data_IF_985051709970
#
_entry.id   IF_985051709970
#
_cell.length_a   1.000
_cell.length_b   1.000
_cell.length_c   1.000
_cell.angle_alpha   90.00
_cell.angle_beta   90.00
_cell.angle_gamma   90.00
#
_symmetry.space_group_name_H-M   'P 1'
#
loop_
_entity.id
_entity.type
_entity.pdbx_description
1 polymer ?
#
# COMPACT_ATOMS: atom_id res chain seq x y z
N UNK A 1 15.67 -0.96 9.04
CA UNK A 1 15.06 -0.41 10.17
C UNK A 1 14.06 0.56 9.75
N UNK A 2 12.59 -0.11 10.26
CA UNK A 2 10.94 0.74 9.98
C UNK A 2 11.39 1.98 10.97
N UNK A 3 10.67 2.92 10.54
CA UNK A 3 10.82 4.05 11.52
C UNK A 3 9.16 4.79 11.44
N UNK A 4 8.76 4.98 12.47
CA UNK A 4 7.11 5.86 12.02
C UNK A 4 7.92 6.80 12.32
N UNK A 5 7.05 8.20 11.66
CA UNK A 5 7.40 9.65 12.31
C UNK A 5 6.42 9.78 12.89
N UNK A 6 7.05 10.56 14.10
CA UNK A 6 6.15 10.60 15.61
C UNK A 6 5.88 12.17 15.16
N UNK A 7 6.54 13.29 14.68
CA UNK A 7 7.08 14.44 14.45
C UNK A 7 6.25 15.51 13.62
N UNK A 8 5.93 14.83 12.48
CA UNK A 8 5.11 15.17 11.10
C UNK A 8 3.90 15.36 11.99
N UNK A 9 3.01 16.93 12.23
CA UNK A 9 1.71 16.63 12.72
C UNK A 9 0.79 16.48 11.45
N UNK A 10 1.34 16.70 10.56
CA UNK A 10 0.24 16.78 9.22
C UNK A 10 1.07 15.68 8.34
N UNK A 11 0.25 15.06 7.27
CA UNK A 11 0.67 14.71 6.07
C UNK A 11 -0.31 14.65 4.96
N UNK A 12 0.31 15.26 3.85
CA UNK A 12 -0.91 14.88 3.10
C UNK A 12 -0.20 14.33 1.76
N UNK A 13 -1.50 13.59 1.27
CA UNK A 13 -1.32 12.76 0.35
C UNK A 13 -2.34 13.07 -0.80
N UNK A 14 -2.08 13.16 -2.83
CA UNK A 14 -3.22 13.37 -3.25
C UNK A 14 -3.72 12.38 -3.38
N UNK A 15 -5.22 12.61 -4.23
CA UNK A 15 -6.11 11.31 -3.88
C UNK A 15 -5.60 11.17 -5.70
N UNK A 16 -5.41 9.93 -5.99
CA UNK A 16 -5.06 10.00 -7.35
C UNK A 16 -6.31 10.48 -8.29
N UNK A 17 -6.51 10.76 -9.63
CA UNK A 17 -7.52 11.39 -10.46
C UNK A 17 -8.17 12.44 -9.49
N UNK A 18 -8.28 13.02 -8.31
CA UNK A 18 -9.35 14.17 -7.91
C UNK A 18 -8.25 15.05 -7.81
N UNK A 19 -8.38 15.80 -8.76
CA UNK A 19 -7.25 17.54 -8.34
C UNK A 19 -8.06 17.99 -7.50
N UNK A 20 -7.60 18.64 -6.13
CA UNK A 20 -7.86 19.27 -5.21
C UNK A 20 -8.51 18.79 -4.08
N UNK A 21 -8.67 17.23 -4.27
CA UNK A 21 -8.78 16.02 -3.11
C UNK A 21 -7.31 15.74 -2.50
N UNK A 22 -7.71 15.62 -1.10
CA UNK A 22 -6.14 14.71 -0.41
C UNK A 22 -6.80 14.26 0.58
N UNK A 23 -5.83 13.21 1.10
CA UNK A 23 -5.86 12.70 2.38
C UNK A 23 -4.83 13.02 3.41
N UNK A 24 -5.42 13.28 4.38
CA UNK A 24 -4.55 13.86 5.53
C UNK A 24 -4.33 13.21 7.03
N UNK A 25 -3.41 12.67 7.29
CA UNK A 25 -2.65 11.84 8.42
C UNK A 25 -2.17 12.73 9.06
N UNK A 26 -3.04 12.93 10.81
CA UNK A 26 -2.83 14.16 11.20
C UNK A 26 -2.38 13.37 12.72
N UNK A 27 -1.53 13.86 13.47
CA UNK A 27 -0.77 12.84 14.27
C UNK A 27 -1.30 13.69 15.51
N UNK A 28 -1.60 12.44 16.70
CA UNK A 28 -2.75 12.89 17.37
C UNK A 28 -2.20 12.56 18.74
N UNK A 29 -0.74 12.01 19.18
CA UNK A 29 -0.03 12.14 19.97
C UNK A 29 1.27 12.12 19.40
N UNK A 30 2.37 12.34 20.94
CA UNK A 30 3.58 11.74 20.73
C UNK A 30 4.56 10.62 20.67
N UNK A 31 3.41 9.60 20.50
CA UNK A 31 4.25 8.10 20.15
C UNK A 31 3.97 7.99 18.97
N UNK A 32 3.33 8.28 18.25
CA UNK A 32 3.38 8.57 16.66
C UNK A 32 1.73 7.84 15.85
N UNK A 33 0.56 8.19 16.83
CA UNK A 33 -0.89 7.48 16.43
C UNK A 33 -1.32 8.71 15.58
N UNK A 34 -2.48 8.68 14.28
CA UNK A 34 -2.69 8.95 13.47
C UNK A 34 -4.15 8.87 13.51
N UNK A 35 -5.11 9.89 13.11
CA UNK A 35 -6.14 9.93 12.21
C UNK A 35 -6.30 10.32 10.93
N UNK A 36 -6.81 9.19 10.16
CA UNK A 36 -7.07 9.66 8.70
C UNK A 36 -8.34 10.43 7.94
N UNK A 37 -8.11 11.42 7.16
CA UNK A 37 -9.25 11.86 7.18
C UNK A 37 -9.07 12.24 5.33
N UNK A 38 -10.40 12.45 5.04
CA UNK A 38 -10.01 12.54 2.96
C UNK A 38 -11.11 14.49 3.34
N UNK A 39 -10.17 15.31 2.49
CA UNK A 39 -10.49 16.78 2.45
C UNK A 39 -10.85 16.51 0.61
N UNK A 40 -11.97 16.62 0.41
CA UNK A 40 -12.36 16.60 -0.79
C UNK A 40 -13.65 17.39 -1.23
N UNK A 41 -13.98 18.30 -1.95
CA UNK A 41 -15.18 19.37 -1.92
C UNK A 41 -15.18 20.34 -1.12
N UNK A 42 -14.40 20.16 -0.08
CA UNK A 42 -14.04 21.69 1.43
C UNK A 42 -14.88 20.95 2.51
N UNK A 43 -15.40 19.54 2.09
CA UNK A 43 -15.44 18.96 3.51
C UNK A 43 -14.25 17.89 4.12
N UNK A 44 -14.56 17.64 5.13
CA UNK A 44 -13.51 16.99 5.89
C UNK A 44 -14.06 15.38 6.15
N UNK A 45 -13.27 14.35 5.79
CA UNK A 45 -14.19 13.20 6.24
C UNK A 45 -13.63 12.08 6.50
N UNK A 46 -13.62 11.29 7.83
CA UNK A 46 -13.23 10.67 8.52
C UNK A 46 -12.65 9.08 7.58
N UNK A 47 -11.76 8.94 7.47
CA UNK A 47 -11.61 7.40 6.82
C UNK A 47 -10.96 6.37 7.48
N UNK A 48 -10.44 7.20 9.09
CA UNK A 48 -10.06 6.14 10.03
C UNK A 48 -9.70 6.61 11.53
N UNK A 49 -10.26 6.59 12.78
CA UNK A 49 -10.00 7.03 13.43
C UNK A 49 -8.58 7.34 13.95
N UNK A 50 -8.23 7.55 14.97
CA UNK A 50 -6.75 7.60 15.89
C UNK A 50 -6.40 6.14 16.65
N UNK A 51 -5.31 6.01 15.61
CA UNK A 51 -4.37 4.86 15.52
C UNK A 51 -3.56 4.49 15.16
N UNK A 52 -2.48 3.41 15.14
CA UNK A 52 -1.15 3.04 14.35
C UNK A 52 -1.54 3.20 12.59
N UNK A 53 -1.73 4.05 12.46
CA UNK A 53 -2.48 4.51 10.93
C UNK A 53 -0.66 4.87 9.95
N UNK A 54 -0.55 3.78 8.95
CA UNK A 54 0.36 4.49 8.36
C UNK A 54 0.14 4.87 7.41
N UNK A 55 0.85 5.77 6.70
CA UNK A 55 0.63 6.52 5.21
C UNK A 55 -0.38 5.75 4.14
N UNK A 56 -1.50 6.83 3.58
CA UNK A 56 -2.73 5.91 3.02
C UNK A 56 -2.38 6.18 1.67
N UNK A 57 -3.24 5.53 0.46
CA UNK A 57 -3.20 6.28 -0.68
C UNK A 57 -4.92 5.97 -1.12
N UNK A 58 -5.18 6.56 -1.97
CA UNK A 58 -6.46 6.65 -2.74
C UNK A 58 -6.83 7.01 -4.56
N UNK A 59 -7.83 6.70 -4.46
CA UNK A 59 -8.34 6.76 -6.05
C UNK A 59 -9.93 7.42 -6.19
N UNK A 60 -9.54 8.30 -6.92
CA UNK A 60 -10.93 8.59 -7.31
C UNK A 60 -11.85 7.94 -8.88
N UNK A 61 -13.09 7.37 -8.98
CA UNK A 61 -13.58 6.66 -9.85
C UNK A 61 -14.24 7.48 -10.76
N UNK A 62 -14.62 6.66 -11.78
CA UNK A 62 -15.22 7.51 -13.03
C UNK A 62 -16.99 8.31 -12.58
N UNK A 63 -17.27 7.53 -11.45
CA UNK A 63 -18.89 7.67 -10.85
C UNK A 63 -18.96 9.01 -9.63
N UNK A 64 -17.45 9.25 -9.21
CA UNK A 64 -16.83 10.31 -8.51
C UNK A 64 -16.52 9.31 -6.90
N UNK A 65 -17.11 8.28 -6.84
CA UNK A 65 -16.42 8.07 -5.86
C UNK A 65 -15.04 7.62 -5.12
N UNK A 66 -14.55 7.66 -4.16
CA UNK A 66 -13.07 7.48 -3.53
C UNK A 66 -13.09 6.17 -3.11
N UNK A 67 -12.16 4.96 -3.35
CA UNK A 67 -11.49 3.85 -2.56
C UNK A 67 -10.43 4.50 -1.53
N UNK A 68 -10.09 4.30 -0.13
CA UNK A 68 -8.83 5.28 0.40
C UNK A 68 -8.72 3.89 1.11
N UNK A 69 -7.23 3.31 0.54
CA UNK A 69 -6.56 2.38 1.81
C UNK A 69 -5.43 2.93 2.33
N UNK A 70 -5.04 2.31 4.19
CA UNK A 70 -4.03 2.46 4.22
C UNK A 70 -3.63 1.12 5.53
N UNK A 71 -2.45 1.53 5.92
CA UNK A 71 -2.03 0.65 6.41
C UNK A 71 -1.90 0.42 7.67
N UNK A 72 -2.15 -0.07 9.38
CA UNK A 72 -2.38 -0.86 10.41
C UNK A 72 -1.62 -1.05 11.10
N UNK A 73 -0.50 -0.86 11.95
CA UNK A 73 0.04 -1.85 13.18
C UNK A 73 -0.70 -2.16 14.03
N UNK A 74 -1.31 -3.52 14.11
CA UNK A 74 -1.78 -4.04 14.86
C UNK A 74 -1.28 -4.32 16.42
N UNK A 75 -2.18 -4.61 17.38
CA UNK A 75 -1.39 -4.76 18.86
C UNK A 75 -0.80 -4.00 19.51
N UNK A 76 0.08 -4.17 20.58
CA UNK A 76 0.45 -3.59 22.06
C UNK A 76 1.98 -2.65 21.00
N UNK A 77 1.94 -1.99 22.24
CA UNK A 77 3.22 -1.00 22.27
C UNK A 77 4.72 -2.16 22.05
N UNK A 78 5.79 -2.32 21.49
CA UNK A 78 6.46 -3.58 21.86
C UNK A 78 7.94 -2.45 22.08
N UNK A 79 8.90 -3.24 23.21
CA UNK A 79 10.03 -2.45 23.61
C UNK A 79 10.89 -1.84 22.69
N UNK A 80 10.93 -2.96 21.73
CA UNK A 80 11.41 -3.45 19.92
C UNK A 80 11.34 -2.03 19.22
N UNK A 81 10.79 -1.08 19.42
CA UNK A 81 9.98 -0.36 18.48
C UNK A 81 9.97 0.66 19.35
N UNK A 82 9.71 0.66 20.72
CA UNK A 82 9.97 2.17 21.40
C UNK A 82 8.36 2.52 21.25
N UNK A 83 7.52 2.22 22.21
CA UNK A 83 5.87 2.63 21.99
C UNK A 83 5.53 2.27 20.91
N UNK A 84 6.06 1.99 19.71
CA UNK A 84 5.33 1.28 18.61
C UNK A 84 4.83 0.01 18.74
N UNK A 85 3.97 -0.48 17.61
CA UNK A 85 3.55 -1.88 17.87
C UNK A 85 4.64 -2.29 16.69
N UNK A 86 5.06 -3.72 17.03
CA UNK A 86 6.18 -4.31 16.13
C UNK A 86 5.56 -5.09 14.76
N UNK A 87 5.95 -4.24 13.70
CA UNK A 87 5.47 -4.82 12.49
C UNK A 87 5.54 -6.17 12.24
N UNK A 88 6.48 -6.86 12.63
CA UNK A 88 6.64 -8.30 12.58
C UNK A 88 4.95 -9.01 13.08
N UNK A 89 4.40 -8.38 14.37
CA UNK A 89 3.24 -9.07 14.64
C UNK A 89 1.93 -8.35 13.46
N UNK A 90 2.75 -7.85 12.39
CA UNK A 90 1.63 -7.79 10.95
C UNK A 90 1.47 -6.91 10.74
N UNK A 91 1.54 -6.38 9.45
CA UNK A 91 0.67 -5.27 9.10
C UNK A 91 -0.15 -5.17 8.53
N UNK A 92 -1.52 -4.91 9.05
CA UNK A 92 -2.93 -4.88 8.15
C UNK A 92 -3.32 -4.10 7.27
N UNK A 93 -3.90 -4.24 6.14
CA UNK A 93 -3.92 -3.33 5.02
C UNK A 93 -6.04 -3.20 5.01
N UNK A 94 -5.74 -1.90 5.34
CA UNK A 94 -7.23 -1.84 5.39
C UNK A 94 -7.86 -0.67 3.93
N UNK A 95 -9.17 -0.85 3.65
CA UNK A 95 -9.91 -0.20 2.64
C UNK A 95 -11.24 0.26 3.28
N UNK A 96 -11.02 1.96 2.84
CA UNK A 96 -12.85 2.61 2.96
C UNK A 96 -13.26 2.88 1.53
N UNK A 97 -14.40 2.98 1.56
CA UNK A 97 -15.32 3.90 0.01
C UNK A 97 -15.34 5.02 0.60
N UNK A 98 -15.73 5.98 0.08
CA UNK A 98 -15.82 7.35 0.12
C UNK A 98 -17.36 7.37 -0.73
N UNK A 99 -18.08 7.55 -0.86
CA UNK A 99 -19.21 7.91 -1.74
C UNK A 99 -20.26 9.00 -1.26
N UNK A 100 -20.45 10.03 -2.65
CA UNK A 100 -21.29 11.19 -1.98
C UNK A 100 -21.04 11.80 -0.58
N UNK A 101 -19.51 11.93 -0.09
CA UNK A 101 -19.15 12.27 0.94
C UNK A 101 -19.55 11.67 2.32
N UNK A 102 -19.86 10.52 2.27
CA UNK A 102 -20.13 9.35 3.26
C UNK A 102 -19.05 8.43 3.33
N UNK A 103 -18.68 8.03 4.50
CA UNK A 103 -17.43 6.76 4.54
C UNK A 103 -18.15 5.68 5.14
N UNK A 104 -17.91 4.41 3.93
CA UNK A 104 -18.29 3.21 4.65
C UNK A 104 -18.14 2.68 5.57
N UNK A 105 -17.77 1.65 5.66
CA UNK A 105 -17.24 0.35 6.73
C UNK A 105 -16.01 -0.05 6.14
N UNK A 106 -14.84 0.48 6.73
CA UNK A 106 -13.62 -0.49 6.58
C UNK A 106 -12.98 -1.65 6.69
N UNK A 107 -13.16 -2.33 5.60
CA UNK A 107 -12.85 -3.62 5.14
C UNK A 107 -11.38 -4.11 5.20
N UNK A 108 -11.09 -5.25 5.49
CA UNK A 108 -9.51 -5.65 5.76
C UNK A 108 -9.69 -6.24 4.39
N UNK A 109 -7.91 -5.90 3.85
CA UNK A 109 -7.80 -6.61 2.96
C UNK A 109 -7.24 -8.54 3.10
N UNK A 110 -7.96 -9.49 2.74
CA UNK A 110 -7.12 -10.46 3.50
C UNK A 110 -5.93 -11.15 3.18
N UNK A 111 -4.86 -10.91 4.47
CA UNK A 111 -3.55 -11.22 3.78
C UNK A 111 -2.94 -12.76 4.18
N UNK A 112 -2.09 -13.60 3.59
CA UNK A 112 -2.26 -15.16 4.03
C UNK A 112 -1.88 -15.12 5.43
N UNK A 113 -1.73 -14.55 6.56
CA UNK A 113 -1.10 -14.04 8.12
C UNK A 113 0.07 -13.41 7.64
N UNK A 114 0.47 -12.38 6.56
CA UNK A 114 1.75 -12.18 6.24
C UNK A 114 1.59 -10.48 6.57
N UNK A 115 2.09 -9.55 6.87
CA UNK A 115 2.41 -8.55 6.70
C UNK A 115 1.84 -7.99 5.33
N UNK A 116 1.12 -6.71 5.14
CA UNK A 116 0.98 -6.06 3.79
C UNK A 116 1.10 -5.05 3.95
N UNK A 117 2.15 -4.28 3.28
CA UNK A 117 2.05 -2.63 2.42
C UNK A 117 1.84 -1.92 1.64
N UNK A 118 0.85 -1.03 1.46
CA UNK A 118 0.37 -0.46 0.46
C UNK A 118 1.24 0.33 -0.57
N UNK A 119 1.21 -0.21 -2.01
CA UNK A 119 2.31 0.75 -2.57
C UNK A 119 1.38 1.46 -3.65
N UNK A 120 0.11 1.08 -3.63
CA UNK A 120 -0.35 2.14 -4.43
C UNK A 120 -2.11 1.98 -4.26
N UNK A 121 -2.48 2.61 -5.06
CA UNK A 121 -4.36 2.91 -5.48
C UNK A 121 -4.82 2.83 -6.64
N UNK A 122 -4.97 2.90 -7.47
CA UNK A 122 -5.44 3.20 -9.02
C UNK A 122 -7.08 2.53 -9.32
N UNK A 123 -7.35 3.73 -10.34
CA UNK A 123 -9.25 3.71 -10.81
C UNK A 123 -8.84 3.16 -12.33
N UNK A 124 -9.60 2.35 -12.71
CA UNK A 124 -9.68 2.09 -14.41
C UNK A 124 -11.07 2.53 -14.76
N UNK A 125 -11.12 2.62 -15.96
CA UNK A 125 -12.25 3.02 -16.71
C UNK A 125 -13.77 2.10 -16.56
N UNK A 126 -13.81 1.21 -15.88
CA UNK A 126 -14.64 0.70 -15.65
C UNK A 126 -15.37 0.97 -14.20
N UNK A 127 -15.35 1.49 -13.52
CA UNK A 127 -15.20 2.00 -11.95
C UNK A 127 -14.81 1.21 -10.80
N UNK A 128 -13.68 0.04 -11.13
CA UNK A 128 -12.87 -0.52 -10.26
C UNK A 128 -11.73 -0.02 -9.86
N UNK A 129 -10.94 -0.58 -8.51
CA UNK A 129 -10.04 0.32 -8.01
C UNK A 129 -9.26 -1.06 -8.16
N UNK A 130 -7.96 -1.12 -8.57
CA UNK A 130 -6.77 -2.12 -8.13
C UNK A 130 -6.05 -1.50 -6.97
N UNK A 131 -5.87 -2.21 -6.09
CA UNK A 131 -4.98 -2.02 -4.99
C UNK A 131 -3.94 -3.08 -4.53
N UNK A 132 -2.60 -2.43 -5.32
CA UNK A 132 -1.35 -2.56 -5.09
C UNK A 132 -0.62 -2.83 -3.36
N UNK A 133 -0.25 -3.82 -3.42
CA UNK A 133 0.72 -4.21 -2.03
C UNK A 133 1.99 -4.53 -2.20
N UNK A 134 2.71 -5.21 -0.99
CA UNK A 134 4.15 -5.57 -1.22
C UNK A 134 3.34 -6.43 0.48
N UNK A 135 3.76 -8.20 0.47
CA UNK A 135 4.08 -8.89 1.34
C UNK A 135 4.92 -9.55 1.73
N UNK A 136 5.40 -9.36 2.99
CA UNK A 136 6.77 -9.78 3.60
C UNK A 136 6.24 -10.05 5.34
N UNK A 137 7.30 -9.95 6.26
CA UNK A 137 7.73 -10.72 7.46
C UNK A 137 7.64 -8.86 8.34
N UNK A 138 7.09 -8.05 7.65
CA UNK A 138 7.04 -7.14 8.34
C UNK A 138 7.69 -5.64 8.58
N UNK A 139 9.04 -6.15 7.90
CA UNK A 139 10.36 -4.89 7.90
C UNK A 139 10.88 -4.40 6.20
N UNK A 140 9.99 -4.68 5.56
CA UNK A 140 10.59 -4.36 4.58
C UNK A 140 11.81 -4.22 3.50
N UNK A 141 12.80 -4.95 4.94
CA UNK A 141 14.18 -5.03 4.69
C UNK A 141 14.64 -6.81 4.69
N UNK A 142 13.62 -7.89 4.64
CA UNK A 142 14.25 -8.95 4.90
C UNK A 142 14.73 -9.97 3.75
N UNK A 143 15.20 -10.96 4.13
CA UNK A 143 15.71 -11.80 2.94
C UNK A 143 14.58 -11.88 1.89
N UNK A 144 14.10 -12.42 0.97
CA UNK A 144 12.95 -13.68 0.19
C UNK A 144 12.76 -14.18 0.52
N UNK A 145 11.17 -14.54 1.30
CA UNK A 145 10.75 -15.71 1.61
C UNK A 145 10.18 -16.14 0.69
N UNK A 146 9.24 -17.38 0.67
CA UNK A 146 8.26 -17.95 0.19
C UNK A 146 6.71 -17.04 0.92
N UNK A 147 5.95 -16.51 -0.32
CA UNK A 147 4.97 -15.93 0.07
C UNK A 147 5.46 -14.28 0.08
N UNK A 148 6.59 -13.74 -0.08
CA UNK A 148 7.08 -12.42 0.00
C UNK A 148 7.06 -12.27 -1.52
N UNK A 149 6.20 -10.89 -1.63
CA UNK A 149 5.84 -10.42 -3.22
C UNK A 149 4.94 -9.01 -3.75
N UNK A 150 4.88 -8.74 -4.78
CA UNK A 150 3.79 -8.02 -5.13
C UNK A 150 2.40 -8.12 -5.45
N UNK A 151 1.48 -8.03 -4.70
CA UNK A 151 0.32 -8.30 -4.98
C UNK A 151 -1.17 -7.41 -5.38
N UNK A 152 -1.45 -7.74 -5.92
CA UNK A 152 -3.01 -7.22 -5.99
C UNK A 152 -4.36 -7.39 -5.68
N UNK A 153 -5.25 -6.45 -5.47
CA UNK A 153 -6.65 -6.88 -5.07
C UNK A 153 -7.61 -6.23 -6.03
N UNK A 154 -8.59 -5.95 -6.04
CA UNK A 154 -9.48 -5.67 -7.07
C UNK A 154 -10.92 -5.33 -5.98
N UNK A 155 -11.37 -4.27 -5.91
CA UNK A 155 -12.33 -4.21 -5.55
C UNK A 155 -13.56 -3.30 -6.54
N UNK A 156 -14.50 -3.80 -6.24
CA UNK A 156 -15.68 -3.46 -7.56
C UNK A 156 -17.27 -2.92 -6.06
N UNK A 157 -17.93 -1.98 -6.85
CA UNK A 157 -18.92 -1.41 -5.79
C UNK A 157 -19.92 -2.52 -5.85
N UNK A 158 -19.97 -3.03 -4.49
CA UNK A 158 -21.40 -3.90 -4.89
C UNK A 158 -20.96 -5.63 -4.28
N UNK A 159 -19.77 -5.59 -4.65
CA UNK A 159 -19.37 -7.15 -4.67
C UNK A 159 -17.78 -7.00 -4.05
N UNK A 160 -17.68 -5.86 -3.23
CA UNK A 160 -16.68 -5.88 -2.36
C UNK A 160 -14.85 -5.90 -2.70
N UNK A 161 -14.53 -6.40 -1.95
CA UNK A 161 -12.91 -6.94 -1.81
C UNK A 161 -12.98 -7.93 -2.68
N UNK A 162 -12.08 -8.15 -3.56
CA UNK A 162 -11.43 -9.46 -4.32
C UNK A 162 -10.33 -10.69 -3.68
N UNK A 163 -9.74 -11.35 -4.10
CA UNK A 163 -9.03 -12.09 -3.76
C UNK A 163 -7.66 -11.43 -4.27
N UNK A 164 -6.72 -11.49 -3.39
CA UNK A 164 -5.54 -11.28 -3.65
C UNK A 164 -4.97 -12.37 -4.78
N UNK A 165 -3.92 -11.21 -5.96
CA UNK A 165 -3.52 -12.28 -6.83
C UNK A 165 -2.32 -11.22 -6.83
N UNK A 166 -0.89 -12.51 -6.87
CA UNK A 166 0.41 -12.19 -6.53
C UNK A 166 0.95 -11.73 -8.18
N UNK A 167 1.12 -10.68 -8.68
CA UNK A 167 1.68 -10.58 -9.63
C UNK A 167 3.20 -10.11 -9.74
N UNK A 168 4.13 -10.18 -8.78
CA UNK A 168 5.31 -10.48 -8.69
C UNK A 168 5.99 -10.86 -7.78
N UNK A 169 7.05 -11.77 -7.48
CA UNK A 169 7.60 -12.23 -6.05
C UNK A 169 9.08 -13.33 -6.73
N UNK A 170 8.93 -13.74 -5.25
CA UNK A 170 9.93 -14.92 -5.28
C UNK A 170 9.21 -16.15 -4.92
N UNK A 171 8.89 -16.89 -5.95
CA UNK A 171 8.26 -18.18 -6.25
C UNK A 171 9.32 -19.45 -5.81
N UNK A 172 9.13 -19.76 -4.18
CA UNK A 172 9.76 -20.54 -3.76
C UNK A 172 9.07 -21.79 -3.64
N UNK A 173 9.00 -22.83 -4.34
CA UNK A 173 7.76 -23.85 -4.83
C UNK A 173 7.98 -24.91 -3.85
N UNK A 174 7.25 -24.92 -2.96
CA UNK A 174 7.03 -25.37 -1.53
C UNK A 174 7.92 -27.07 -1.57
N UNK A 175 7.50 -27.69 -2.77
CA UNK A 175 8.04 -28.92 -3.00
C UNK A 175 9.95 -28.83 -3.76
N UNK A 176 10.21 -28.04 -3.99
CA UNK A 176 11.63 -27.52 -4.92
C UNK A 176 12.43 -27.22 -4.13
N UNK A 177 12.14 -26.68 -2.82
CA UNK A 177 13.37 -26.16 -2.16
C UNK A 177 14.73 -25.08 -2.65
N UNK A 178 13.62 -24.43 -3.89
CA UNK A 178 14.71 -23.81 -4.62
C UNK A 178 14.12 -22.79 -5.02
N UNK A 179 14.59 -21.50 -4.64
CA UNK A 179 14.26 -20.30 -4.87
C UNK A 179 14.05 -19.77 -6.60
N UNK A 180 12.45 -20.03 -7.36
CA UNK A 180 12.59 -19.56 -8.28
C UNK A 180 12.39 -18.44 -8.72
N UNK A 181 13.37 -17.43 -9.50
CA UNK A 181 13.40 -16.04 -9.53
C UNK A 181 12.59 -15.78 -10.86
N UNK A 182 11.57 -16.57 -10.81
CA UNK A 182 10.52 -16.71 -12.26
C UNK A 182 10.27 -15.54 -12.96
N UNK A 183 10.99 -14.13 -13.85
CA UNK A 183 10.72 -13.45 -14.40
C UNK A 183 9.06 -13.97 -15.16
N UNK A 184 7.67 -14.05 -14.45
CA UNK A 184 6.56 -14.66 -14.96
C UNK A 184 6.32 -14.41 -16.32
N UNK A 185 6.81 -15.21 -17.62
CA UNK A 185 6.03 -15.37 -18.32
C UNK A 185 5.96 -16.77 -19.14
N UNK A 186 4.64 -17.10 -18.35
CA UNK A 186 4.10 -18.54 -17.84
C UNK A 186 2.74 -18.13 -19.14
N UNK A 187 2.59 -18.11 -20.35
CA UNK A 187 1.63 -17.85 -21.11
C UNK A 187 2.42 -18.32 -22.60
N UNK A 188 2.63 -19.83 -22.50
CA UNK A 188 3.23 -20.21 -23.58
C UNK A 188 3.09 -21.51 -23.72
N UNK A 189 1.48 -22.29 -23.60
CA UNK A 189 1.55 -23.81 -23.19
C UNK A 189 1.82 -23.84 -25.05
N UNK A 190 2.88 -23.95 -25.27
CA UNK A 190 3.54 -24.72 -26.67
C UNK A 190 3.23 -26.39 -26.81
N UNK A 191 1.94 -26.72 -26.74
CA UNK A 191 1.85 -28.14 -27.25
C UNK A 191 2.51 -28.34 -28.72
N UNK A 192 3.55 -29.38 -29.00
CA UNK A 192 4.16 -29.52 -30.13
C UNK A 192 3.18 -30.70 -30.69
N UNK A 193 2.97 -29.47 -32.58
CA UNK A 193 2.60 -29.79 -33.13
C UNK A 193 3.45 -29.82 -34.49
N UNK A 194 3.81 -30.26 -35.51
CA UNK A 194 4.73 -29.89 -36.51
C UNK A 194 4.20 -29.15 -37.33
N UNK A 195 4.54 -28.24 -37.51
CA UNK A 195 4.30 -27.34 -38.64
C UNK A 195 4.73 -25.81 -38.66
N UNK A 196 5.47 -25.01 -39.20
CA UNK A 196 5.89 -23.68 -38.72
C UNK A 196 5.46 -22.47 -38.66
N UNK A 197 5.24 -21.67 -37.34
CA UNK A 197 4.75 -20.42 -37.27
C UNK A 197 6.20 -19.55 -36.77
N UNK A 198 5.63 -18.35 -37.49
CA UNK A 198 6.71 -17.47 -37.22
C UNK A 198 6.13 -16.64 -35.42
N UNK A 199 7.18 -16.41 -34.96
CA UNK A 199 6.77 -15.10 -33.63
C UNK A 199 7.03 -14.09 -33.75
N UNK A 200 6.99 -12.88 -34.33
CA UNK A 200 7.36 -11.64 -34.01
C UNK A 200 6.52 -10.60 -33.40
N UNK A 201 7.69 -9.69 -32.80
CA UNK A 201 7.14 -8.60 -31.99
C UNK A 201 6.71 -8.37 -30.42
N UNK A 202 6.64 -7.69 -29.54
CA UNK A 202 7.30 -6.62 -29.40
C UNK A 202 7.80 -6.09 -28.35
N UNK A 203 8.61 -4.93 -27.91
CA UNK A 203 8.60 -4.69 -26.40
C UNK A 203 7.61 -3.67 -25.78
N UNK A 204 7.94 -3.58 -24.20
CA UNK A 204 7.95 -2.67 -23.64
C UNK A 204 8.33 -2.56 -22.14
N UNK A 205 9.80 -2.28 -21.86
CA UNK A 205 10.09 -2.44 -20.62
C UNK A 205 9.47 -0.95 -19.96
N UNK A 206 8.77 -1.11 -18.89
CA UNK A 206 7.95 -0.56 -17.68
C UNK A 206 9.03 -0.83 -16.89
N UNK A 207 10.16 0.74 -16.40
CA UNK A 207 10.94 0.72 -15.36
C UNK A 207 9.69 1.81 -14.57
N UNK A 208 9.62 0.52 -13.72
CA UNK A 208 8.68 1.24 -12.23
C UNK A 208 9.96 1.95 -10.99
N UNK A 209 10.29 2.62 -11.00
CA UNK A 209 11.08 3.82 -10.56
C UNK A 209 10.47 3.94 -9.04
N UNK A 210 11.00 2.98 -7.74
CA UNK A 210 10.40 3.18 -6.25
C UNK A 210 11.03 4.60 -5.87
N UNK A 211 10.31 5.68 -6.11
CA UNK A 211 10.66 6.99 -5.25
C UNK A 211 10.57 7.27 -4.03
N UNK A 212 11.59 6.28 -3.40
CA UNK A 212 11.66 6.88 -1.89
C UNK A 212 12.02 7.92 -1.78
N UNK A 213 11.22 9.03 -1.17
CA UNK A 213 11.61 10.26 -0.85
C UNK A 213 12.75 10.56 -0.04
N UNK A 214 13.79 11.01 -0.49
CA UNK A 214 15.03 11.21 0.02
C UNK A 214 14.48 12.84 1.61
N UNK A 215 14.52 12.45 2.09
CA UNK A 215 14.15 13.70 3.38
C UNK A 215 15.53 14.33 3.53
N UNK A 216 15.92 15.46 3.04
CA UNK A 216 16.97 16.02 3.40
C UNK A 216 16.73 16.68 4.37
N UNK A 217 17.60 16.46 5.43
CA UNK A 217 17.85 16.70 7.23
C UNK A 217 18.75 18.19 6.67
N UNK A 218 17.63 19.54 7.18
CA UNK A 218 17.89 20.76 7.30
C UNK A 218 18.27 20.76 8.92
N UNK A 219 19.66 20.86 9.22
CA UNK A 219 19.99 21.12 10.03
C UNK A 219 20.13 22.61 10.72
N UNK A 220 19.35 22.70 11.91
CA UNK A 220 18.92 23.84 12.57
C UNK A 220 20.22 24.18 13.00
N UNK A 221 20.21 25.92 13.01
CA UNK A 221 21.08 26.70 13.61
C UNK A 221 20.95 26.23 15.46
N UNK A 222 22.26 26.24 16.27
CA UNK A 222 22.56 26.03 17.85
C UNK A 222 21.50 27.75 18.31
N UNK A 223 20.61 27.56 19.33
CA UNK A 223 19.92 28.36 20.11
C UNK A 223 21.08 29.74 20.67
N UNK A 224 21.01 31.07 20.07
CA UNK A 224 21.45 31.69 20.93
C UNK A 224 21.07 32.33 21.92
N UNK A 225 22.23 32.27 22.83
CA UNK A 225 21.98 32.76 24.55
C UNK A 225 21.82 34.42 24.27
N UNK A 226 20.16 34.13 25.39
CA UNK A 226 20.06 35.95 25.86
C UNK A 226 21.53 36.59 26.68
N UNK A 227 21.84 37.75 26.21
CA UNK A 227 22.50 38.39 26.80
C UNK A 227 21.94 38.94 28.58
#
# INVERSE_FOLDING_TARGET
>A
MFTVDTTTEVFSFPVVGASGSELQGTLTDDVGRRRLELNAGGQSIEVAATDWNLPPGAALDISGAILVCWNRLPGSASDITVDVPDPTQGVELWCRLVDGGVADGAVRVETSGVAAWLTGVKSDASGSWTVTFFQDDGWLVGDPQPGHGTFTVDYTLGSGMGTPTQVSGVWVDPDSGAADTGTGTDSAGCLGGDGGGLCAGGGAAVSGLLVLGSIARRRRPPPRNPA
#
